data_IF_764451086682
#
_entry.id   IF_764451086682
#
_cell.length_a   1.000
_cell.length_b   1.000
_cell.length_c   1.000
_cell.angle_alpha   90.00
_cell.angle_beta   90.00
_cell.angle_gamma   90.00
#
_symmetry.space_group_name_H-M   'P 1'
#
loop_
_entity.id
_entity.type
_entity.pdbx_description
1 polymer ?
#
# COMPACT_ATOMS: atom_id res chain seq x y z
N UNK A 1 3.74 14.04 9.88
CA UNK A 1 4.68 13.08 9.49
C UNK A 1 4.44 11.82 9.68
N UNK A 2 4.43 11.02 8.83
CA UNK A 2 4.18 9.62 9.36
C UNK A 2 4.72 9.26 10.19
N UNK A 3 4.59 8.40 11.10
CA UNK A 3 5.33 7.39 12.03
C UNK A 3 6.28 6.71 11.66
N UNK A 4 7.26 6.34 12.29
CA UNK A 4 7.83 4.76 11.25
C UNK A 4 7.53 3.76 11.76
N UNK A 5 6.85 3.25 12.75
CA UNK A 5 5.30 2.50 12.42
C UNK A 5 4.36 2.46 11.10
N UNK A 6 3.78 3.54 11.01
CA UNK A 6 2.91 4.09 9.72
C UNK A 6 3.86 3.76 8.32
N UNK A 7 5.52 4.07 8.26
CA UNK A 7 6.13 3.79 7.17
C UNK A 7 6.04 1.99 6.94
N UNK A 8 6.43 1.33 8.36
CA UNK A 8 6.38 -0.13 7.80
C UNK A 8 5.50 -0.76 7.82
N UNK A 9 4.26 -0.05 7.94
CA UNK A 9 2.99 -0.62 7.72
C UNK A 9 2.38 -0.09 6.11
N UNK A 10 3.26 0.41 5.42
CA UNK A 10 2.97 1.12 4.54
C UNK A 10 3.87 0.30 3.62
N UNK A 11 4.45 -0.51 3.82
CA UNK A 11 5.94 -1.44 3.05
C UNK A 11 5.51 -2.45 2.94
N UNK A 12 4.77 -2.92 4.16
CA UNK A 12 3.61 -4.68 4.03
C UNK A 12 3.00 -4.42 3.49
N UNK A 13 1.91 -3.47 3.36
CA UNK A 13 0.60 -3.19 2.82
C UNK A 13 0.85 -2.95 1.45
N UNK A 14 2.20 -2.18 0.49
CA UNK A 14 2.61 -2.85 -0.39
C UNK A 14 3.13 -4.04 -1.11
N UNK A 15 4.04 -4.35 -0.26
CA UNK A 15 4.57 -6.00 -0.88
C UNK A 15 3.34 -6.94 -0.67
N UNK A 16 2.17 -7.04 0.51
CA UNK A 16 0.98 -7.70 0.61
C UNK A 16 0.24 -7.61 -1.00
N UNK A 17 -0.55 -6.32 -1.17
CA UNK A 17 -1.13 -5.95 -2.44
C UNK A 17 -0.52 -6.37 -4.16
N UNK A 18 1.11 -6.11 -3.80
CA UNK A 18 1.42 -6.87 -5.39
C UNK A 18 1.66 -8.12 -5.38
N UNK A 19 2.24 -8.20 -4.41
CA UNK A 19 2.04 -9.86 -4.71
C UNK A 19 0.83 -10.49 -4.56
N UNK A 20 -0.35 -9.86 -3.82
CA UNK A 20 -1.90 -10.41 -3.85
C UNK A 20 -2.50 -10.29 -5.29
N UNK A 21 -1.81 -8.93 -5.99
CA UNK A 21 -2.80 -8.15 -6.96
C UNK A 21 -3.95 -8.27 -6.65
N UNK A 22 -4.27 -7.66 -5.18
CA UNK A 22 -5.63 -7.64 -4.81
C UNK A 22 -5.64 -6.21 -3.62
N UNK A 23 -6.36 -5.12 -4.21
CA UNK A 23 -6.17 -3.88 -3.34
C UNK A 23 -7.35 -3.81 -2.81
N UNK A 24 -7.65 -4.48 -1.85
CA UNK A 24 -8.97 -4.39 -0.67
C UNK A 24 -8.18 -3.88 0.79
N UNK A 25 -9.43 -3.30 1.23
CA UNK A 25 -9.29 -2.67 2.45
C UNK A 25 -9.21 -3.64 3.58
N UNK A 26 -10.30 -4.50 3.11
CA UNK A 26 -10.32 -5.66 3.98
C UNK A 26 -9.65 -6.88 4.49
N UNK A 27 -8.86 -6.75 3.16
CA UNK A 27 -7.50 -7.51 3.29
C UNK A 27 -6.30 -7.29 4.42
N UNK A 28 -6.27 -5.99 4.08
CA UNK A 28 -5.32 -5.04 4.75
C UNK A 28 -5.51 -5.81 6.46
N UNK A 29 -6.82 -5.13 6.51
CA UNK A 29 -7.35 -5.04 8.13
C UNK A 29 -6.70 -6.71 8.41
N UNK A 30 -7.26 -7.69 7.44
CA UNK A 30 -7.18 -9.22 8.34
C UNK A 30 -5.40 -9.35 8.28
N UNK A 31 -4.85 -8.88 7.08
CA UNK A 31 -3.26 -9.25 7.14
C UNK A 31 -2.55 -8.73 7.91
N UNK A 32 -2.32 -7.43 8.28
CA UNK A 32 -1.77 -6.53 9.10
C UNK A 32 -2.15 -6.03 10.34
N UNK A 33 -3.29 -6.95 10.46
CA UNK A 33 -3.69 -6.53 11.93
C UNK A 33 -4.19 -4.97 12.19
N UNK A 34 -4.64 -4.56 11.02
CA UNK A 34 -5.05 -2.96 11.35
C UNK A 34 -6.56 -3.04 11.17
N UNK A 35 -6.98 -1.52 11.76
CA UNK A 35 -8.26 -0.92 11.91
C UNK A 35 -8.55 -0.52 10.95
N UNK A 36 -10.05 -0.47 10.61
CA UNK A 36 -10.29 0.04 9.32
C UNK A 36 -10.06 1.50 9.19
N UNK A 37 -9.81 2.09 9.69
CA UNK A 37 -9.42 3.45 9.39
C UNK A 37 -7.67 3.69 9.13
N UNK A 38 -7.19 2.62 9.21
CA UNK A 38 -5.45 2.56 9.30
C UNK A 38 -5.30 2.05 7.95
N UNK A 39 -6.46 1.13 7.48
CA UNK A 39 -6.45 0.35 6.24
C UNK A 39 -6.78 1.61 5.04
N UNK A 40 -7.76 2.09 5.38
CA UNK A 40 -8.07 3.60 4.17
C UNK A 40 -7.39 4.09 4.09
N UNK A 41 -6.31 4.49 5.25
CA UNK A 41 -5.59 5.42 5.40
C UNK A 41 -4.14 5.04 4.40
N UNK A 42 -3.86 3.44 4.76
CA UNK A 42 -2.94 2.71 3.52
C UNK A 42 -3.26 2.77 2.45
N UNK A 43 -4.63 2.44 2.51
CA UNK A 43 -4.85 2.11 0.69
C UNK A 43 -4.78 3.83 -0.35
N UNK A 44 -5.37 4.92 0.04
CA UNK A 44 -5.20 6.34 -0.20
C UNK A 44 -3.75 6.69 -0.07
N UNK A 45 -2.97 6.32 0.33
CA UNK A 45 -1.65 6.25 0.30
C UNK A 45 -0.98 5.46 -1.19
N UNK A 46 -1.51 4.46 -1.33
CA UNK A 46 -0.79 3.48 -2.09
C UNK A 46 -1.34 4.22 -3.71
N UNK A 47 -2.85 4.37 -3.65
CA UNK A 47 -3.30 5.31 -4.85
C UNK A 47 -2.37 6.56 -4.88
N UNK A 48 -1.62 7.25 -3.97
CA UNK A 48 -1.10 8.80 -4.44
C UNK A 48 0.36 8.02 -4.89
N UNK A 49 0.77 6.56 -4.45
CA UNK A 49 2.19 6.42 -4.87
C UNK A 49 2.27 5.79 -6.49
N UNK A 50 0.49 5.30 -7.15
CA UNK A 50 0.06 4.62 -7.92
C UNK A 50 0.83 3.40 -8.04
N UNK A 51 0.20 2.92 -6.80
CA UNK A 51 0.05 1.15 -6.65
C UNK A 51 -0.66 0.82 -6.79
N UNK A 52 -1.96 1.17 -6.19
CA UNK A 52 -3.66 0.85 -6.77
C UNK A 52 -4.07 1.90 -7.46
N UNK A 53 -5.41 1.60 -8.02
CA UNK A 53 -5.86 2.39 -8.64
C UNK A 53 -6.78 3.03 -7.80
N UNK A 54 -7.97 4.01 -8.63
CA UNK A 54 -9.07 4.47 -7.79
C UNK A 54 -10.21 3.60 -7.05
N UNK A 55 -10.41 4.17 -6.03
CA UNK A 55 -11.58 3.13 -5.74
C UNK A 55 -12.82 3.17 -6.56
N UNK A 56 -12.96 2.08 -6.83
CA UNK A 56 -14.04 1.50 -7.59
C UNK A 56 -15.06 0.74 -6.63
N UNK A 57 -15.88 1.41 -5.95
CA UNK A 57 -17.42 0.09 -5.26
C UNK A 57 -18.09 -0.74 -6.35
N UNK A 58 -18.24 -1.76 -5.98
CA UNK A 58 -18.31 -2.78 -5.05
C UNK A 58 -16.80 -3.77 -4.71
N UNK A 59 -15.71 -2.92 -5.92
CA UNK A 59 -14.72 -4.11 -6.75
C UNK A 59 -13.66 -3.81 -5.39
N UNK A 60 -12.65 -4.41 -5.51
CA UNK A 60 -11.09 -3.65 -5.14
C UNK A 60 -10.60 -3.13 -6.13
N UNK A 61 -9.62 -2.47 -5.87
CA UNK A 61 -9.11 -1.55 -6.45
C UNK A 61 -8.26 -2.41 -7.14
N UNK A 62 -7.55 -1.72 -8.47
CA UNK A 62 -6.55 -2.13 -9.41
C UNK A 62 -5.50 -2.32 -8.90
N UNK A 63 -4.55 -3.39 -9.04
CA UNK A 63 -3.08 -3.15 -8.65
C UNK A 63 -2.70 -2.71 -10.13
N UNK A 64 -1.60 -1.83 -10.03
CA UNK A 64 -0.94 -1.11 -10.79
C UNK A 64 0.75 -1.49 -10.75
N UNK A 65 1.15 -1.71 -10.31
CA UNK A 65 2.80 -2.48 -9.91
C UNK A 65 2.34 -3.90 -10.06
N UNK A 66 3.37 -4.37 -11.36
CA UNK A 66 3.33 -6.13 -11.05
C UNK A 66 4.25 -6.28 -10.27
N UNK A 67 4.82 -7.42 -9.59
CA UNK A 67 5.12 -8.22 -8.78
C UNK A 67 7.36 -7.95 -9.19
N UNK A 68 7.22 -7.99 -10.65
CA UNK A 68 8.21 -7.70 -10.87
C UNK A 68 9.05 -6.10 -10.71
N UNK A 69 8.20 -5.60 -10.56
CA UNK A 69 8.33 -4.07 -9.95
C UNK A 69 8.89 -3.76 -8.82
N UNK A 70 7.73 -5.07 -7.85
CA UNK A 70 7.84 -4.65 -6.44
C UNK A 70 9.16 -3.87 -5.18
N UNK A 71 10.35 -4.79 -5.64
CA UNK A 71 11.46 -4.33 -5.27
C UNK A 71 11.70 -2.89 -5.50
N UNK A 72 11.92 -2.02 -6.83
CA UNK A 72 11.97 -1.09 -7.12
C UNK A 72 10.79 0.16 -6.39
N UNK A 73 9.65 -0.25 -6.15
CA UNK A 73 8.88 0.56 -5.24
C UNK A 73 8.75 0.72 -4.09
N UNK A 74 9.52 -0.24 -3.47
CA UNK A 74 9.74 -0.70 -2.12
C UNK A 74 10.94 0.59 -1.57
N UNK A 75 12.13 0.70 -2.71
CA UNK A 75 13.05 1.63 -2.20
C UNK A 75 12.72 2.72 -2.66
N UNK A 76 11.37 2.77 -3.39
CA UNK A 76 11.24 4.53 -3.53
C UNK A 76 10.39 5.09 -2.41
N UNK A 77 9.74 3.78 -1.89
CA UNK A 77 8.69 4.56 -0.62
C UNK A 77 9.35 4.43 0.35
N UNK A 78 10.99 3.59 -0.04
CA UNK A 78 11.47 3.70 1.82
C UNK A 78 12.41 4.96 1.54
N UNK A 79 12.78 5.99 0.39
CA UNK A 79 13.55 6.55 -0.29
C UNK A 79 13.06 7.79 0.10
N UNK A 80 11.43 8.03 -0.02
CA UNK A 80 10.91 9.57 -0.02
C UNK A 80 10.56 10.34 1.77
N UNK A 81 11.43 9.24 2.48
CA UNK A 81 11.74 9.87 4.02
C UNK A 81 13.52 10.15 4.06
N UNK A 82 14.12 10.36 3.00
CA UNK A 82 15.37 10.63 2.97
C UNK A 82 16.11 10.91 1.70
N UNK A 83 15.94 12.16 1.02
CA UNK A 83 16.40 12.60 -0.09
C UNK A 83 17.40 13.78 1.38
N UNK A 84 18.82 14.08 0.71
CA UNK A 84 19.74 14.51 1.75
C UNK A 84 18.93 16.25 1.55
#
# INVERSE_FOLDING_TARGET
MLSDEDRDLLLQATELVVTTQFGSTPMLQRKLDLSYAQAERIMQVLESHQVVGSAQEPRPREVMVSVDRLASVLDRLKGEGGAP
#
